data_IF_477526028430
#
_entry.id   IF_477526028430
#
_cell.length_a   1.000
_cell.length_b   1.000
_cell.length_c   1.000
_cell.angle_alpha   90.00
_cell.angle_beta   90.00
_cell.angle_gamma   90.00
#
_symmetry.space_group_name_H-M   'P 1'
#
loop_
_entity.id
_entity.type
_entity.pdbx_description
1 polymer ?
#
# COMPACT_ATOMS: atom_id res chain seq x y z
N UNK A 1 3.97 -10.33 2.15
CA UNK A 1 4.24 -9.88 0.95
C UNK A 1 2.82 -9.18 0.82
N UNK A 2 1.71 -9.41 0.79
CA UNK A 2 0.47 -8.85 0.54
C UNK A 2 0.48 -7.30 1.04
N UNK A 3 0.39 -7.03 2.47
CA UNK A 3 0.48 -5.43 2.99
C UNK A 3 1.54 -4.64 2.71
N UNK A 4 2.93 -5.36 2.47
CA UNK A 4 3.84 -4.47 2.09
C UNK A 4 3.99 -4.09 0.86
N UNK A 5 3.66 -4.93 -0.61
CA UNK A 5 3.16 -4.14 -1.63
C UNK A 5 2.13 -3.53 -2.02
N UNK A 6 1.03 -3.38 -0.83
CA UNK A 6 0.16 -2.24 -1.12
C UNK A 6 0.18 -0.70 -0.53
N UNK A 7 1.22 -1.10 0.32
CA UNK A 7 1.60 -0.04 1.38
C UNK A 7 2.62 0.69 0.23
N UNK A 8 3.66 0.30 -0.40
CA UNK A 8 4.56 0.14 -1.25
C UNK A 8 3.73 0.96 -2.61
N UNK A 9 2.97 0.59 -2.97
CA UNK A 9 2.13 0.72 -4.09
C UNK A 9 1.60 2.66 -4.08
N UNK A 10 1.10 3.00 -2.84
CA UNK A 10 0.48 3.75 -2.00
C UNK A 10 2.29 5.18 -1.74
N UNK A 11 3.35 4.67 -1.43
CA UNK A 11 4.16 5.38 -1.08
C UNK A 11 4.89 6.20 -2.44
N UNK A 12 4.90 4.93 -3.82
CA UNK A 12 5.33 5.30 -5.43
C UNK A 12 4.04 5.79 -5.59
N UNK A 13 3.25 5.59 -6.09
CA UNK A 13 1.91 6.59 -6.28
C UNK A 13 2.42 8.20 -5.68
N UNK A 14 2.14 8.56 -4.79
CA UNK A 14 2.42 9.45 -3.70
C UNK A 14 3.25 10.06 -4.41
N UNK A 15 4.74 9.54 -4.53
CA UNK A 15 5.64 10.47 -5.06
C UNK A 15 5.77 10.64 -6.71
N UNK A 16 4.72 9.93 -6.96
CA UNK A 16 4.85 10.19 -8.66
C UNK A 16 4.29 11.52 -8.88
N UNK A 17 3.02 11.31 -7.57
CA UNK A 17 2.32 12.96 -7.76
C UNK A 17 3.14 14.02 -7.61
N UNK A 18 3.88 13.89 -6.59
CA UNK A 18 4.87 15.13 -6.16
C UNK A 18 5.42 15.37 -7.28
N UNK A 19 6.45 14.70 -7.50
CA UNK A 19 6.97 14.90 -9.10
C UNK A 19 6.01 15.67 -10.29
N UNK A 20 5.37 15.24 -10.37
CA UNK A 20 4.42 15.70 -11.57
C UNK A 20 3.73 17.25 -11.31
N UNK A 21 3.54 17.66 -9.73
CA UNK A 21 2.91 18.66 -9.19
C UNK A 21 1.75 18.77 -9.52
N UNK A 22 0.74 19.60 -9.95
CA UNK A 22 -0.90 20.07 -10.71
C UNK A 22 -0.82 18.95 -11.27
N UNK A 23 -0.29 18.36 -12.18
CA UNK A 23 -0.34 17.56 -13.56
C UNK A 23 -0.55 16.31 -12.57
N UNK A 24 -0.12 16.29 -11.61
CA UNK A 24 0.15 14.64 -10.93
C UNK A 24 -1.41 14.57 -9.94
N UNK A 25 -2.47 15.72 -9.96
CA UNK A 25 -3.40 15.14 -9.63
C UNK A 25 -4.85 15.63 -10.08
N UNK A 26 -4.23 16.17 -11.10
CA UNK A 26 -5.57 16.37 -12.65
C UNK A 26 -5.78 14.69 -13.15
N UNK A 27 -6.48 14.45 -13.79
CA UNK A 27 -6.91 13.24 -14.73
C UNK A 27 -6.11 13.06 -15.68
N UNK A 28 -4.85 14.15 -16.37
CA UNK A 28 -4.05 13.48 -17.18
C UNK A 28 -3.03 12.26 -17.47
N UNK A 29 -2.60 12.22 -16.52
CA UNK A 29 -1.66 11.34 -15.91
C UNK A 29 -2.42 9.93 -15.32
N UNK A 30 -3.56 9.98 -15.05
CA UNK A 30 -3.74 9.16 -14.29
C UNK A 30 -3.51 8.38 -12.77
N UNK A 31 -2.41 9.74 -12.03
CA UNK A 31 -2.27 9.35 -10.99
C UNK A 31 -2.81 9.26 -10.07
N UNK A 32 -4.15 10.43 -10.09
CA UNK A 32 -4.94 10.61 -9.40
C UNK A 32 -5.62 9.01 -8.99
N UNK A 33 -6.02 8.85 -10.25
CA UNK A 33 -6.85 7.50 -9.87
C UNK A 33 -5.99 6.05 -9.35
N UNK A 34 -4.82 6.23 -9.37
CA UNK A 34 -3.50 5.25 -9.30
C UNK A 34 -3.62 5.19 -7.35
N UNK A 35 -3.44 6.61 -7.04
CA UNK A 35 -3.51 6.80 -5.57
C UNK A 35 -4.83 6.89 -5.11
N UNK A 36 -5.98 6.81 -5.12
CA UNK A 36 -7.70 5.92 -4.80
C UNK A 36 -7.47 5.01 -4.66
N UNK A 37 -6.75 4.33 -5.84
CA UNK A 37 -6.52 2.32 -5.75
C UNK A 37 -6.18 2.46 -4.83
N UNK A 38 -5.06 2.82 -4.52
CA UNK A 38 -3.39 2.19 -3.93
C UNK A 38 -4.33 2.37 -2.36
N UNK A 39 -4.85 3.39 -1.76
CA UNK A 39 -5.42 3.46 -0.61
C UNK A 39 -6.69 2.20 -0.21
N UNK A 40 -7.50 2.12 -1.43
CA UNK A 40 -8.67 1.13 -1.31
C UNK A 40 -8.10 -0.19 -0.89
N UNK A 41 -7.33 -0.51 -1.97
CA UNK A 41 -6.39 -1.96 -1.73
C UNK A 41 -5.60 -2.18 -0.73
N UNK A 42 -5.28 -1.34 0.19
CA UNK A 42 -4.94 -1.53 2.04
C UNK A 42 -6.24 -2.06 3.08
N UNK A 43 -7.69 -2.43 2.06
CA UNK A 43 -8.67 -2.86 3.17
C UNK A 43 -8.83 -4.08 2.46
N UNK A 44 -8.58 -4.48 1.20
CA UNK A 44 -9.21 -6.01 1.20
C UNK A 44 -8.54 -7.42 1.49
N UNK A 45 -9.10 -8.19 1.60
CA UNK A 45 -8.06 -9.57 2.29
C UNK A 45 -7.18 -9.19 3.45
N UNK A 46 -7.85 -8.25 4.19
CA UNK A 46 -7.78 -7.97 5.31
C UNK A 46 -6.54 -6.94 5.43
N UNK A 47 -6.77 -5.83 6.41
CA UNK A 47 -5.89 -4.41 6.46
C UNK A 47 -4.90 -4.98 6.74
N UNK A 48 -3.75 -4.00 6.75
CA UNK A 48 -2.19 -4.16 7.18
C UNK A 48 -2.27 -4.23 8.53
N UNK A 49 -2.59 -4.13 9.32
CA UNK A 49 -2.91 -3.95 10.55
C UNK A 49 -3.03 -5.35 11.08
N UNK A 50 -4.07 -5.76 10.54
CA UNK A 50 -4.74 -7.74 10.66
C UNK A 50 -3.71 -8.53 10.04
N UNK A 51 -3.13 -8.44 9.26
CA UNK A 51 -2.05 -9.09 8.57
C UNK A 51 -0.55 -8.49 9.12
N UNK A 52 -0.03 -7.56 9.45
CA UNK A 52 1.05 -7.56 10.87
C UNK A 52 0.84 -8.21 12.36
N UNK A 53 -0.51 -7.86 13.05
CA UNK A 53 -0.82 -8.91 14.08
C UNK A 53 -1.11 -10.48 14.03
N UNK A 54 -1.10 -11.09 12.33
CA UNK A 54 -0.80 -12.54 12.35
C UNK A 54 0.73 -12.84 12.20
N UNK A 55 1.35 -11.99 11.54
CA UNK A 55 2.98 -12.09 11.35
C UNK A 55 3.19 -11.92 12.99
N UNK A 56 2.93 -11.26 13.52
CA UNK A 56 3.42 -10.89 15.08
C UNK A 56 3.08 -11.73 15.78
N UNK A 57 1.63 -12.47 15.99
CA UNK A 57 1.61 -13.59 16.43
C UNK A 57 2.46 -15.61 16.14
N UNK A 58 2.62 -15.39 15.02
CA UNK A 58 3.65 -16.42 14.20
C UNK A 58 5.24 -16.16 14.72
N UNK A 59 5.50 -15.21 14.82
CA UNK A 59 6.59 -15.00 15.57
C UNK A 59 6.85 -15.05 16.82
N UNK A 60 6.19 -14.43 17.40
CA UNK A 60 6.01 -15.17 18.66
C UNK A 60 5.92 -16.14 19.27
N UNK A 61 5.35 -17.05 18.34
CA UNK A 61 5.53 -18.96 18.68
C UNK A 61 6.47 -18.94 18.71
N UNK A 62 7.88 -18.39 17.60
CA UNK A 62 9.14 -19.10 17.10
C UNK A 62 8.94 -19.49 15.53
N UNK A 63 7.80 -19.16 15.04
CA UNK A 63 7.64 -19.16 13.47
C UNK A 63 8.78 -17.99 12.95
N UNK A 64 9.95 -18.37 12.22
CA UNK A 64 10.91 -18.03 11.42
C UNK A 64 10.77 -18.13 9.94
N UNK A 65 10.19 -19.46 9.62
CA UNK A 65 9.65 -19.95 8.26
C UNK A 65 9.75 -18.71 7.28
N UNK A 66 10.26 -18.31 6.77
CA UNK A 66 9.53 -17.05 5.77
C UNK A 66 9.66 -17.71 4.55
#
# INVERSE_FOLDING_TARGET
TKAFCTEMLGRVTDRAIQVHGAMGISNDLQLNMAFRRARTLRIPDGTAEIQRRTIAKRLLKGDVNF
#
